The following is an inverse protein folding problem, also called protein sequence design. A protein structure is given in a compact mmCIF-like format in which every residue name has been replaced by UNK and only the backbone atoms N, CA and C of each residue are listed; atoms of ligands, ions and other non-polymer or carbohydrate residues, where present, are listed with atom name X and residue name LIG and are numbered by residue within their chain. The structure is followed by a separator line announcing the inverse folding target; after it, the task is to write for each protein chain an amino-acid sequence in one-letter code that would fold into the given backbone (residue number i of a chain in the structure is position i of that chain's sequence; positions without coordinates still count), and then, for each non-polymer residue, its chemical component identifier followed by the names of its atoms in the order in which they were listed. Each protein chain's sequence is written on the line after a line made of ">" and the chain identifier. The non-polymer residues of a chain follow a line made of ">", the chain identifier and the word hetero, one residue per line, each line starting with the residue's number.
data_IF_429957280694
#
_entry.id   IF_429957280694
#
_cell.length_a   1.000
_cell.length_b   1.000
_cell.length_c   1.000
_cell.angle_alpha   90.00
_cell.angle_beta   90.00
_cell.angle_gamma   90.00
#
_symmetry.space_group_name_H-M   'P 1'
#
loop_
_entity.id
_entity.type
_entity.pdbx_description
1 polymer ?
#
# COMPACT_ATOMS: atom_id res chain seq x y z
N UNK A 1 2.77 1.22 2.58
CA UNK A 1 1.76 0.00 1.96
C UNK A 1 0.21 0.34 2.42
N UNK A 2 -0.54 -0.42 1.91
CA UNK A 2 -1.95 -0.25 1.79
C UNK A 2 -2.52 -0.95 2.28
N UNK A 3 -2.60 -1.70 3.44
CA UNK A 3 -3.47 -3.04 3.87
C UNK A 3 -5.14 -2.99 3.94
N UNK A 4 -5.94 -1.97 3.86
CA UNK A 4 -7.38 -1.91 4.26
C UNK A 4 -7.53 -0.37 4.12
N UNK A 5 -8.61 -0.04 3.15
CA UNK A 5 -8.83 1.31 2.89
C UNK A 5 -10.35 1.41 4.09
N UNK A 6 -10.51 2.63 4.13
CA UNK A 6 -11.68 3.46 5.07
C UNK A 6 -13.15 2.83 4.65
N UNK A 7 -12.92 3.46 3.68
CA UNK A 7 -14.51 3.43 2.53
C UNK A 7 -14.59 1.99 1.42
N UNK A 8 -15.42 1.42 1.38
CA UNK A 8 -15.54 0.28 0.89
C UNK A 8 -16.73 0.11 -0.38
N UNK A 9 -16.40 -0.20 -1.35
CA UNK A 9 -17.67 -0.40 -2.53
C UNK A 9 -18.38 -1.51 -2.56
N UNK A 10 -19.33 -1.45 -3.56
CA UNK A 10 -20.61 -2.41 -3.51
C UNK A 10 -19.51 -2.73 -4.97
N UNK A 11 -20.64 -4.18 -5.58
CA UNK A 11 -19.65 -5.26 -6.56
C UNK A 11 -20.52 -3.99 -7.69
N UNK A 12 -22.02 -3.53 -7.29
CA UNK A 12 -22.27 -3.03 -8.61
C UNK A 12 -21.82 -1.04 -8.58
N UNK A 13 -20.75 -0.42 -7.22
CA UNK A 13 -20.35 0.64 -7.41
C UNK A 13 -18.66 0.20 -8.27
N UNK A 14 -18.03 -0.96 -7.98
CA UNK A 14 -16.95 -1.75 -8.57
C UNK A 14 -17.02 -1.44 -10.43
N UNK A 15 -18.35 -2.24 -10.77
CA UNK A 15 -18.49 -2.24 -11.93
C UNK A 15 -18.95 -0.97 -12.70
N UNK A 16 -19.06 0.30 -12.20
CA UNK A 16 -19.23 1.54 -12.76
C UNK A 16 -17.39 2.45 -12.55
N UNK A 17 -16.53 1.64 -12.31
CA UNK A 17 -15.57 2.19 -12.13
C UNK A 17 -14.33 1.86 -13.43
N UNK A 18 -14.27 3.04 -14.13
CA UNK A 18 -13.51 2.56 -15.12
C UNK A 18 -12.34 1.82 -15.22
N UNK A 19 -11.62 2.08 -13.85
CA UNK A 19 -9.87 1.34 -13.67
C UNK A 19 -9.96 0.12 -13.13
N UNK A 20 -11.91 -0.34 -12.99
CA UNK A 20 -11.83 -1.80 -11.97
C UNK A 20 -11.25 -1.98 -10.88
N UNK A 21 -11.34 -3.43 -10.35
CA UNK A 21 -10.36 -3.59 -9.33
C UNK A 21 -8.75 -4.03 -9.74
N UNK A 22 -7.61 -2.69 -8.98
CA UNK A 22 -6.30 -3.16 -9.24
C UNK A 22 -5.89 -4.16 -8.19
N UNK A 23 -4.99 -4.99 -8.70
CA UNK A 23 -4.14 -5.95 -8.05
C UNK A 23 -3.58 -5.91 -7.26
N UNK A 24 -3.16 -6.95 -6.22
CA UNK A 24 -2.21 -6.87 -5.04
C UNK A 24 -0.72 -6.25 -5.84
N UNK A 25 0.15 -5.81 -5.18
CA UNK A 25 1.54 -5.45 -6.23
C UNK A 25 1.12 -3.89 -6.63
N UNK A 26 0.17 -3.27 -6.91
CA UNK A 26 -0.42 -2.23 -7.62
C UNK A 26 0.57 -0.59 -6.80
N UNK A 27 1.20 -0.08 -7.68
CA UNK A 27 2.51 0.97 -7.16
C UNK A 27 0.95 2.29 -7.16
N UNK A 28 0.46 3.02 -6.75
CA UNK A 28 -0.33 3.92 -6.41
C UNK A 28 0.21 5.35 -5.96
N UNK A 29 -0.09 6.47 -6.80
CA UNK A 29 0.48 8.04 -6.63
C UNK A 29 -0.70 8.82 -6.60
N UNK A 30 -1.22 9.52 -5.23
CA UNK A 30 -2.09 10.76 -5.14
C UNK A 30 -1.79 11.87 -6.69
N UNK A 31 -2.63 12.24 -7.22
CA UNK A 31 -2.41 12.86 -8.07
C UNK A 31 -3.05 14.63 -7.71
N UNK A 32 -3.37 14.12 -6.94
CA UNK A 32 -4.31 15.33 -6.49
C UNK A 32 -4.40 16.30 -4.55
N UNK A 33 -4.74 16.94 -4.11
CA UNK A 33 -4.39 17.29 -3.08
C UNK A 33 -4.45 16.49 -1.50
N UNK A 34 -3.39 16.32 -1.04
CA UNK A 34 -2.29 16.11 -1.69
C UNK A 34 -1.30 15.51 -2.14
N UNK A 35 -0.88 16.19 -3.20
CA UNK A 35 -0.08 15.25 -4.24
C UNK A 35 1.33 15.06 -3.90
N UNK A 36 1.39 13.68 -4.17
CA UNK A 36 2.73 12.40 -4.35
C UNK A 36 3.03 11.86 -3.28
N UNK A 37 1.73 11.63 -2.45
CA UNK A 37 1.25 10.64 -1.38
C UNK A 37 1.77 9.16 -2.02
N UNK A 38 2.71 7.87 -1.75
CA UNK A 38 2.91 6.87 -2.55
C UNK A 38 2.62 5.84 -1.37
N UNK A 39 1.85 4.53 -1.93
CA UNK A 39 1.69 3.33 -1.54
C UNK A 39 1.62 1.99 -2.39
N UNK A 40 2.41 1.24 -1.88
CA UNK A 40 1.48 -0.56 -2.63
C UNK A 40 0.72 -0.66 -1.69
N UNK A 41 -0.15 -1.11 -3.02
CA UNK A 41 -1.24 -2.26 -2.61
C UNK A 41 -1.24 -3.15 -2.18
N UNK A 42 -1.67 -3.60 -0.91
CA UNK A 42 -0.87 -5.45 -0.31
C UNK A 42 -2.40 -6.07 -0.27
N UNK A 43 -3.40 -5.57 -1.16
CA UNK A 43 -4.43 -6.25 -1.24
C UNK A 43 -5.56 -5.56 -2.66
N UNK A 44 -6.27 -5.84 -3.35
CA UNK A 44 -7.26 -5.91 -4.35
C UNK A 44 -7.78 -4.47 -3.57
N UNK A 45 -7.86 -3.31 -4.92
CA UNK A 45 -8.47 -2.37 -4.22
C UNK A 45 -9.16 -1.77 -5.64
N UNK A 46 -9.98 -0.78 -5.45
CA UNK A 46 -10.61 0.45 -6.69
C UNK A 46 -10.13 2.01 -6.08
N UNK A 47 -9.88 2.51 -7.35
CA UNK A 47 -9.10 3.87 -6.51
C UNK A 47 -10.46 5.02 -7.61
N UNK A 48 -10.20 5.79 -6.88
CA UNK A 48 -11.15 7.30 -7.77
C UNK A 48 -9.74 8.38 -8.73
N UNK A 49 -10.48 8.85 -9.32
CA UNK A 49 -9.89 9.69 -10.08
C UNK A 49 -8.49 10.50 -9.70
N UNK A 50 -8.08 10.71 -8.28
CA UNK A 50 -7.53 11.11 -7.68
C UNK A 50 -6.06 10.16 -7.72
N UNK A 51 -6.13 9.36 -8.12
CA UNK A 51 -5.14 8.80 -7.70
C UNK A 51 -4.44 8.09 -9.23
N UNK A 52 -3.45 7.93 -10.03
CA UNK A 52 -2.75 6.74 -10.41
C UNK A 52 -1.86 5.60 -10.15
N UNK A 53 -2.46 4.48 -10.70
CA UNK A 53 -1.93 3.59 -10.36
C UNK A 53 -1.01 3.22 -11.88
N UNK A 54 -0.10 2.59 -11.28
CA UNK A 54 0.87 1.17 -11.99
C UNK A 54 0.69 -0.08 -11.42
N UNK A 55 0.23 -0.50 -12.49
CA UNK A 55 0.15 -1.96 -12.84
C UNK A 55 1.29 -2.77 -12.46
N UNK A 56 1.72 -3.76 -11.41
CA UNK A 56 2.83 -4.03 -11.84
C UNK A 56 2.51 -5.79 -11.68
N UNK A 57 2.58 -6.12 -13.79
CA UNK A 57 2.14 -7.55 -13.50
C UNK A 57 2.83 -8.65 -14.09
N UNK A 58 3.68 -8.45 -13.64
CA UNK A 58 4.92 -9.47 -14.46
C UNK A 58 6.12 -9.04 -15.33
N UNK A 59 5.34 -7.34 -16.03
CA UNK A 59 6.39 -7.23 -16.59
C UNK A 59 7.55 -5.52 -15.99
N UNK A 60 6.58 -5.36 -15.06
CA UNK A 60 7.07 -4.17 -13.95
C UNK A 60 7.97 -4.98 -12.85
N UNK A 61 8.60 -4.65 -12.13
CA UNK A 61 8.95 -5.39 -10.43
C UNK A 61 8.33 -4.28 -9.68
N UNK A 62 7.33 -4.55 -8.68
CA UNK A 62 6.90 -3.45 -7.88
C UNK A 62 7.68 -2.71 -7.26
N UNK A 63 8.69 -3.46 -6.58
CA UNK A 63 9.73 -2.33 -5.77
C UNK A 63 10.50 -1.87 -6.76
N UNK A 64 11.16 -2.12 -7.61
CA UNK A 64 11.50 -1.30 -8.46
C UNK A 64 10.67 -0.23 -8.80
N UNK A 65 9.52 -0.10 -9.21
CA UNK A 65 8.60 0.74 -9.77
C UNK A 65 8.39 1.58 -8.46
N UNK A 66 8.26 1.24 -7.31
CA UNK A 66 8.27 2.17 -6.56
C UNK A 66 9.36 3.21 -5.71
N UNK A 67 10.46 2.30 -5.59
CA UNK A 67 11.30 3.24 -5.66
C UNK A 67 11.27 4.04 -6.42
N UNK A 68 11.78 3.91 -8.09
CA UNK A 68 11.30 5.01 -8.81
C UNK A 68 10.72 5.67 -8.67
N UNK A 69 9.32 5.84 -8.20
CA UNK A 69 8.28 6.62 -7.84
C UNK A 69 8.76 7.16 -6.80
N UNK A 70 9.26 7.10 -5.52
CA UNK A 70 9.63 7.48 -4.47
C UNK A 70 10.94 9.04 -4.80
N UNK A 71 11.82 7.89 -5.70
CA UNK A 71 12.97 8.75 -6.19
C UNK A 71 12.44 10.12 -6.88
N UNK A 72 11.32 9.97 -8.10
CA UNK A 72 11.08 11.42 -8.40
C UNK A 72 9.52 11.73 -8.32
N UNK A 73 9.17 11.39 -6.99
CA UNK A 73 7.88 11.70 -6.75
C UNK A 73 7.58 13.11 -6.81
N UNK A 74 8.50 13.29 -5.47
CA UNK A 74 9.17 15.48 -5.21
C UNK A 74 9.49 16.26 -6.37
N UNK A 75 9.58 15.44 -7.67
CA UNK A 75 9.96 16.49 -8.89
C UNK A 75 8.64 16.77 -9.54
N UNK A 76 6.92 15.99 -9.42
CA UNK A 76 6.05 16.69 -9.76
C UNK A 76 5.11 17.42 -9.71
N UNK A 77 5.49 19.08 -9.44
CA UNK A 77 4.53 19.59 -9.29
C UNK A 77 3.49 19.52 -9.57
N UNK A 78 3.03 19.11 -10.65
CA UNK A 78 1.16 18.46 -10.98
C UNK A 78 1.14 17.16 -11.73
N UNK A 79 1.03 16.33 -11.19
CA UNK A 79 1.10 14.86 -11.40
C UNK A 79 -0.98 15.24 -12.27
N UNK A 80 -0.73 14.71 -13.25
CA UNK A 80 -1.60 14.47 -14.57
C UNK A 80 -1.71 12.82 -15.16
N UNK A 81 -2.50 12.26 -15.20
CA UNK A 81 -2.58 10.90 -15.86
C UNK A 81 -1.85 11.17 -17.78
N UNK A 82 -2.11 12.44 -17.88
CA UNK A 82 -1.49 12.62 -19.32
C UNK A 82 0.29 12.86 -19.57
N UNK A 83 0.95 13.56 -18.19
CA UNK A 83 1.67 13.70 -18.41
C UNK A 83 2.80 12.88 -17.75
N UNK A 84 1.96 11.29 -16.82
CA UNK A 84 2.87 10.53 -16.57
C UNK A 84 2.86 9.43 -17.30
N UNK A 85 2.19 9.57 -18.31
CA UNK A 85 2.23 8.63 -19.61
C UNK A 85 3.54 8.28 -20.29
N UNK A 86 3.95 9.51 -21.03
CA UNK A 86 5.05 9.51 -21.83
C UNK A 86 6.48 9.16 -20.96
N UNK A 87 6.36 9.27 -19.47
CA UNK A 87 7.88 9.35 -19.15
C UNK A 87 8.10 8.09 -19.01
N UNK A 88 9.61 8.39 -19.74
CA UNK A 88 10.29 7.14 -19.64
C UNK A 88 11.17 6.56 -18.84
N UNK A 89 11.13 5.30 -18.46
CA UNK A 89 12.06 4.85 -17.52
C UNK A 89 13.38 3.62 -18.20
N UNK A 90 14.14 4.40 -17.39
CA UNK A 90 15.49 2.95 -17.82
C UNK A 90 15.31 1.71 -17.01
N UNK A 91 14.96 0.57 -18.31
CA UNK A 91 14.36 -0.37 -16.99
C UNK A 91 15.66 -1.29 -17.18
N UNK A 92 16.09 -2.09 -16.07
CA UNK A 92 17.31 -2.59 -15.75
C UNK A 92 16.83 -3.56 -16.39
N UNK A 93 18.09 -4.51 -16.81
CA UNK A 93 18.00 -6.04 -17.10
C UNK A 93 18.01 -6.93 -15.95
N UNK A 94 17.22 -8.03 -16.75
CA UNK A 94 16.91 -8.90 -15.15
C UNK A 94 17.24 -9.48 -14.06
N UNK A 95 18.78 -9.59 -14.42
CA UNK A 95 19.53 -10.42 -13.75
C UNK A 95 19.73 -9.11 -12.54
N UNK A 96 19.92 -8.23 -12.54
CA UNK A 96 19.84 -6.79 -11.83
C UNK A 96 18.75 -6.58 -10.93
N UNK A 97 17.69 -6.83 -11.77
CA UNK A 97 16.41 -6.96 -10.59
C UNK A 97 16.39 -8.19 -10.28
N UNK A 98 16.68 -9.19 -10.44
CA UNK A 98 16.58 -10.48 -9.42
C UNK A 98 17.26 -10.23 -8.13
N UNK A 99 18.69 -9.05 -8.27
CA UNK A 99 19.45 -8.87 -7.24
C UNK A 99 19.16 -7.92 -6.19
N UNK A 100 18.05 -7.11 -6.92
CA UNK A 100 17.52 -6.17 -6.11
C UNK A 100 16.07 -6.30 -5.60
N UNK A 101 15.42 -7.48 -5.69
CA UNK A 101 14.07 -7.84 -5.77
C UNK A 101 14.57 -8.66 -4.46
N UNK A 102 15.77 -9.73 -4.24
CA UNK A 102 16.03 -10.38 -3.11
C UNK A 102 16.26 -9.41 -2.05
N UNK A 103 16.80 -8.48 -2.35
CA UNK A 103 17.22 -7.47 -1.13
C UNK A 103 15.88 -6.29 -0.66
N UNK A 104 15.32 -5.71 -1.49
CA UNK A 104 14.52 -4.75 -1.44
C UNK A 104 13.28 -5.45 -1.08
N UNK A 105 13.09 -6.29 -1.51
CA UNK A 105 11.78 -7.24 -1.99
C UNK A 105 11.70 -7.55 -0.18
N UNK A 106 12.61 -8.42 0.09
CA UNK A 106 12.76 -8.92 1.89
C UNK A 106 12.90 -7.47 2.54
N UNK A 107 12.90 -6.58 2.43
CA UNK A 107 12.77 -5.27 3.13
C UNK A 107 11.98 -4.98 3.65
N UNK A 108 11.14 -5.07 1.92
CA UNK A 108 9.63 -4.11 2.04
C UNK A 108 8.77 -5.59 3.07
N UNK A 109 8.82 -6.63 2.80
CA UNK A 109 7.64 -7.76 3.10
C UNK A 109 7.77 -7.63 4.51
N UNK A 110 9.51 -7.68 5.25
CA UNK A 110 9.20 -7.51 6.52
C UNK A 110 8.59 -6.22 7.10
N UNK A 111 8.89 -4.91 6.31
CA UNK A 111 8.00 -3.85 6.96
C UNK A 111 6.71 -4.10 6.50
N UNK A 112 5.69 -4.58 5.65
CA UNK A 112 4.85 -5.60 5.33
C UNK A 112 4.32 -6.21 6.37
N UNK A 113 5.01 -6.72 7.33
CA UNK A 113 4.66 -7.17 8.58
C UNK A 113 4.99 -6.84 9.66
N UNK A 114 6.17 -5.76 9.64
CA UNK A 114 6.09 -5.11 10.96
C UNK A 114 4.42 -4.33 10.95
N UNK A 115 4.10 -3.55 10.09
CA UNK A 115 2.56 -3.22 9.59
C UNK A 115 1.41 -3.99 10.14
N UNK A 116 1.60 -5.01 9.81
CA UNK A 116 0.48 -5.62 10.34
C UNK A 116 0.57 -5.89 11.58
N UNK A 117 1.57 -6.46 12.24
CA UNK A 117 1.85 -6.82 13.64
C UNK A 117 1.46 -5.50 14.28
N UNK A 118 1.76 -4.17 14.00
CA UNK A 118 1.17 -2.35 14.65
C UNK A 118 -0.34 -2.87 14.74
N UNK A 119 -0.77 -3.00 13.55
CA UNK A 119 -2.30 -2.93 13.97
C UNK A 119 -2.69 -4.02 14.71
N UNK A 120 -2.48 -5.80 14.82
CA UNK A 120 -3.22 -6.37 15.37
C UNK A 120 -2.63 -5.56 16.73
N UNK A 121 -1.89 -4.96 17.40
CA UNK A 121 -1.32 -4.67 18.65
C UNK A 121 -2.40 -3.23 18.91
N UNK A 122 -2.41 -2.75 18.35
CA UNK A 122 -3.63 -1.47 18.08
C UNK A 122 -4.81 -1.82 18.58
N UNK A 123 -5.24 -3.06 17.52
CA UNK A 123 -6.39 -3.40 18.02
C UNK A 123 -6.63 -4.23 19.05
N UNK A 124 -5.73 -5.12 19.53
CA UNK A 124 -5.57 -5.58 20.99
C UNK A 124 -5.85 -4.52 21.88
N UNK A 125 -4.78 -3.67 22.02
CA UNK A 125 -4.53 -2.60 22.83
C UNK A 125 -6.34 -1.76 23.08
N UNK A 126 -7.02 -1.58 22.12
CA UNK A 126 -8.25 -0.97 22.20
C UNK A 126 -9.01 -1.30 22.65
N UNK A 127 -8.91 -3.09 21.95
CA UNK A 127 -10.05 -3.70 23.09
C UNK A 127 -10.02 -4.30 24.38
N UNK A 128 -9.00 -3.81 24.80
CA UNK A 128 -8.41 -4.87 26.28
C UNK A 128 -8.38 -3.34 27.75
N UNK A 129 -8.16 -2.18 26.63
CA UNK A 129 -7.99 -1.33 27.69
C UNK A 129 -9.16 -0.72 28.24
N UNK A 130 -10.62 -0.23 27.61
CA UNK A 130 -11.65 -0.12 28.27
C UNK A 130 -12.15 -1.68 29.47
N UNK A 131 -11.86 -2.50 28.87
CA UNK A 131 -11.85 -3.49 30.21
C UNK A 131 -11.39 -3.58 31.30
N UNK A 132 -9.65 -3.12 31.33
CA UNK A 132 -8.96 -2.93 32.24
C UNK A 132 -9.35 -2.03 32.83
N UNK A 133 -10.22 -0.91 32.19
CA UNK A 133 -10.33 -0.23 33.04
C UNK A 133 -11.19 0.10 34.07
N UNK A 134 -12.94 -0.62 33.65
CA UNK A 134 -14.13 -0.91 33.75
C UNK A 134 -14.14 -1.29 34.72
N UNK A 135 -13.12 -2.37 35.39
CA UNK A 135 -12.45 -3.98 35.79
C UNK A 135 -13.53 -5.00 35.49
N UNK A 136 -13.80 -4.83 34.24
CA UNK A 136 -14.75 -6.31 33.54
C UNK A 136 -13.40 -7.33 33.40
N UNK A 137 -12.14 -6.96 33.49
CA UNK A 137 -10.97 -7.70 33.14
C UNK A 137 -10.04 -7.31 34.31
N UNK A 138 -9.59 -8.21 35.28
CA UNK A 138 -8.40 -8.01 36.12
C UNK A 138 -7.10 -8.29 35.67
N UNK A 139 -6.18 -8.10 35.86
CA UNK A 139 -4.38 -8.46 35.50
C UNK A 139 -4.37 -9.96 35.97
N UNK A 140 -4.84 -10.30 37.11
CA UNK A 140 -4.80 -11.32 38.11
C UNK A 140 -5.26 -12.47 37.18
N UNK A 141 -6.26 -12.30 36.62
CA UNK A 141 -7.32 -13.26 35.55
C UNK A 141 -6.80 -13.73 34.20
N UNK A 142 -5.23 -13.31 34.55
CA UNK A 142 -4.47 -13.06 32.81
C UNK A 142 -3.55 -13.88 32.93
N UNK A 143 -2.97 -14.37 34.00
CA UNK A 143 -1.88 -14.57 34.33
C UNK A 143 -2.46 -16.41 35.48
N UNK A 144 -3.45 -16.97 35.39
CA UNK A 144 -4.05 -17.93 35.26
C UNK A 144 -3.78 -18.78 34.38
N UNK A 145 -2.97 -19.13 32.82
CA UNK A 145 -2.56 -20.20 32.24
C UNK A 145 -1.45 -20.82 32.34
#
# INVERSE_FOLDING_TARGET
>A
VLLKTERQITEQGLNKISSGLLPEGTVLISSRAPIGYIAVAEVPLAINQGFIAMKCNGLLDTQFVLQWTLANGSTFQEISKKAFRPIKVVYPDNGLLDEFEKIVGTLHKRCVDLVKQNNRLTEMRDNLSPKLISGELRVEDVNGV
#
